data_IF_820456617385
#
_entry.id   IF_820456617385
#
_cell.length_a   1.000
_cell.length_b   1.000
_cell.length_c   1.000
_cell.angle_alpha   90.00
_cell.angle_beta   90.00
_cell.angle_gamma   90.00
#
_symmetry.space_group_name_H-M   'P 1'
#
loop_
_entity.id
_entity.type
_entity.pdbx_description
1 polymer ?
#
# COMPACT_ATOMS: atom_id res chain seq x y z
N UNK A 1 25.82 -7.85 4.16
CA UNK A 1 24.65 -6.99 4.18
C UNK A 1 24.55 -6.18 3.75
N UNK A 2 23.67 -5.46 2.67
CA UNK A 2 23.65 -4.38 1.51
C UNK A 2 22.94 -3.28 2.58
N UNK A 3 23.29 -2.44 3.20
CA UNK A 3 22.46 -1.24 3.82
C UNK A 3 21.72 -0.47 2.21
N UNK A 4 20.65 0.02 2.85
CA UNK A 4 19.66 0.57 1.68
C UNK A 4 20.69 1.72 1.29
N UNK A 5 20.66 2.71 0.39
CA UNK A 5 21.11 3.62 -0.64
C UNK A 5 20.59 4.75 0.38
N UNK A 6 21.68 5.91 0.76
CA UNK A 6 20.95 6.98 1.61
C UNK A 6 19.69 7.63 0.61
N UNK A 7 19.84 7.46 -0.66
CA UNK A 7 18.50 8.49 -1.61
C UNK A 7 16.96 7.15 -1.26
N UNK A 8 17.49 6.10 -0.86
CA UNK A 8 16.36 4.85 -0.81
C UNK A 8 15.79 5.34 0.48
N UNK A 9 16.36 6.18 1.62
CA UNK A 9 15.88 6.03 2.98
C UNK A 9 14.90 6.71 3.21
N UNK A 10 14.67 8.38 2.94
CA UNK A 10 13.70 8.98 3.05
C UNK A 10 12.02 8.36 2.56
N UNK A 11 12.73 7.63 1.25
CA UNK A 11 11.32 6.60 0.68
C UNK A 11 10.81 5.53 1.22
N UNK A 12 11.40 4.94 1.87
CA UNK A 12 11.16 4.20 2.81
C UNK A 12 10.75 4.37 3.84
N UNK A 13 11.45 5.23 4.69
CA UNK A 13 10.91 5.90 6.09
C UNK A 13 9.56 6.79 5.67
N UNK A 14 9.29 7.31 4.91
CA UNK A 14 7.85 8.08 4.76
C UNK A 14 6.91 6.86 4.14
N UNK A 15 7.03 6.33 3.28
CA UNK A 15 6.27 4.86 3.11
C UNK A 15 6.05 3.89 3.88
N UNK A 16 7.09 3.77 4.59
CA UNK A 16 6.77 2.43 5.93
C UNK A 16 6.17 3.24 7.27
N UNK A 17 6.61 4.46 7.51
CA UNK A 17 5.60 5.34 8.85
C UNK A 17 4.14 5.00 7.98
N UNK A 18 3.54 5.32 6.96
CA UNK A 18 2.54 5.53 6.62
C UNK A 18 1.82 4.75 6.84
N UNK A 19 2.05 3.29 5.90
CA UNK A 19 1.72 2.17 5.93
C UNK A 19 1.68 1.17 7.61
N UNK A 20 2.80 1.47 8.30
CA UNK A 20 2.87 0.79 9.77
C UNK A 20 1.79 1.50 10.58
N UNK A 21 1.44 2.96 10.72
CA UNK A 21 0.42 3.82 10.87
C UNK A 21 -1.27 3.20 11.17
N UNK A 22 -1.30 3.08 9.18
CA UNK A 22 -2.47 2.82 8.75
C UNK A 22 -2.93 0.98 9.14
N UNK A 23 -1.51 0.08 9.12
CA UNK A 23 -1.64 -1.39 9.85
C UNK A 23 -2.25 -1.72 11.35
N UNK A 24 -1.63 -0.43 12.50
CA UNK A 24 -1.74 -0.51 13.43
C UNK A 24 -3.09 0.44 13.82
N UNK A 25 -3.34 0.86 13.13
CA UNK A 25 -5.01 1.89 12.89
C UNK A 25 -6.18 0.61 13.20
N UNK A 26 -6.09 0.09 11.73
CA UNK A 26 -6.78 -1.23 11.30
C UNK A 26 -6.47 -2.35 12.64
N UNK A 27 -5.65 -2.69 13.19
CA UNK A 27 -5.66 -3.70 14.52
C UNK A 27 -6.59 -3.60 15.39
N UNK A 28 -7.26 -2.28 15.54
CA UNK A 28 -8.46 -1.84 16.37
C UNK A 28 -9.21 -1.51 15.84
N UNK A 29 -9.83 -1.68 14.82
CA UNK A 29 -10.78 -1.71 13.86
C UNK A 29 -12.15 -2.53 14.75
N UNK A 30 -12.97 -1.26 15.05
CA UNK A 30 -14.23 -2.01 15.29
C UNK A 30 -15.07 -2.84 13.73
N UNK A 31 -16.40 -3.49 14.34
CA UNK A 31 -16.54 -3.96 13.40
C UNK A 31 -17.52 -3.33 12.45
N UNK A 32 -17.70 -2.11 12.25
CA UNK A 32 -18.38 -1.46 10.97
C UNK A 32 -17.41 -1.14 10.29
N UNK A 33 -16.57 -0.79 10.63
CA UNK A 33 -15.11 -0.31 10.33
C UNK A 33 -14.64 -1.31 9.22
N UNK A 34 -14.63 -2.19 10.10
CA UNK A 34 -14.29 -3.62 9.34
C UNK A 34 -15.52 -3.95 7.87
N UNK A 35 -16.61 -4.06 8.55
CA UNK A 35 -17.35 -3.70 7.64
C UNK A 35 -17.35 -2.78 6.28
N UNK A 36 -17.23 -1.84 6.55
CA UNK A 36 -16.69 -0.66 5.20
C UNK A 36 -15.86 -1.20 4.60
N UNK A 37 -14.24 -1.49 5.27
CA UNK A 37 -13.26 -1.75 4.38
C UNK A 37 -13.64 -2.96 3.73
N UNK A 38 -13.75 -3.88 4.08
CA UNK A 38 -14.41 -5.23 3.52
C UNK A 38 -15.09 -5.07 2.25
N UNK A 39 -15.83 -4.37 2.38
CA UNK A 39 -17.12 -3.75 1.58
C UNK A 39 -16.35 -3.01 -0.08
N UNK A 40 -15.41 -2.14 0.43
CA UNK A 40 -14.96 -1.50 -0.37
C UNK A 40 -13.96 -2.57 -1.13
N UNK A 41 -13.21 -3.14 -0.71
CA UNK A 41 -12.42 -3.74 -1.11
C UNK A 41 -13.10 -5.20 -2.32
N UNK A 42 -14.15 -5.98 -1.80
CA UNK A 42 -14.70 -6.88 -2.43
C UNK A 42 -15.72 -6.21 -3.50
N UNK A 43 -15.83 -4.70 -3.58
CA UNK A 43 -16.61 -4.16 -4.86
C UNK A 43 -15.50 -4.21 -5.74
N UNK A 44 -14.31 -4.00 -5.38
CA UNK A 44 -13.42 -3.88 -6.75
C UNK A 44 -12.47 -5.29 -6.80
N UNK A 45 -12.75 -6.09 -5.91
CA UNK A 45 -12.23 -7.59 -5.97
C UNK A 45 -13.31 -8.66 -5.44
N UNK A 46 -13.74 -8.56 -6.45
CA UNK A 46 -15.12 -9.77 -6.01
C UNK A 46 -14.72 -10.98 -5.35
N UNK A 47 -13.33 -11.48 -5.62
CA UNK A 47 -13.06 -12.73 -4.76
C UNK A 47 -12.97 -12.59 -3.57
N UNK A 48 -13.17 -11.20 -2.95
CA UNK A 48 -12.95 -11.14 -1.60
C UNK A 48 -14.28 -11.34 -0.88
N UNK A 49 -15.49 -11.40 -1.47
CA UNK A 49 -16.72 -10.99 -1.12
C UNK A 49 -16.90 -12.32 0.21
N UNK A 50 -16.30 -13.39 0.26
CA UNK A 50 -16.78 -14.50 1.18
C UNK A 50 -15.84 -14.78 2.24
N UNK A 51 -14.87 -13.46 2.13
CA UNK A 51 -14.20 -13.43 3.20
C UNK A 51 -14.99 -12.52 3.98
N UNK A 52 -14.73 -13.47 5.58
CA UNK A 52 -15.31 -12.42 7.05
C UNK A 52 -15.05 -10.96 7.12
N UNK A 53 -15.49 -10.15 7.04
CA UNK A 53 -15.01 -8.52 7.27
C UNK A 53 -14.03 -8.39 8.37
N UNK A 54 -13.98 -9.65 9.80
CA UNK A 54 -12.75 -8.96 10.74
C UNK A 54 -11.62 -9.63 10.10
N UNK A 55 -11.66 -10.68 9.77
CA UNK A 55 -10.39 -11.94 9.10
C UNK A 55 -9.76 -11.25 8.36
N UNK A 56 -10.10 -10.39 7.15
CA UNK A 56 -9.85 -9.58 6.25
C UNK A 56 -9.45 -8.59 6.48
N UNK A 57 -9.82 -7.66 7.49
CA UNK A 57 -9.05 -6.47 8.51
C UNK A 57 -7.81 -6.61 9.23
N UNK A 58 -7.70 -8.19 9.62
CA UNK A 58 -6.77 -8.33 10.88
C UNK A 58 -5.77 -9.12 9.77
N UNK A 59 -6.39 -10.10 8.55
CA UNK A 59 -4.69 -9.98 7.65
C UNK A 59 -4.43 -8.72 7.10
N UNK A 60 -5.10 -7.64 6.67
CA UNK A 60 -4.82 -6.44 6.01
C UNK A 60 -4.04 -5.64 7.25
N UNK A 61 -4.63 -5.83 8.31
CA UNK A 61 -3.43 -5.00 9.43
C UNK A 61 -1.77 -5.87 9.98
N UNK A 62 -2.07 -6.97 9.35
CA UNK A 62 -0.56 -8.03 9.79
C UNK A 62 0.17 -7.60 8.37
N UNK A 63 -0.40 -7.52 7.60
CA UNK A 63 0.39 -7.21 5.85
C UNK A 63 0.88 -6.28 6.04
N UNK A 64 0.20 -4.96 6.74
CA UNK A 64 0.69 -3.22 6.18
C UNK A 64 1.80 -2.98 7.69
N UNK A 65 1.82 -4.05 8.65
CA UNK A 65 2.44 -3.94 9.88
C UNK A 65 3.74 -4.40 9.63
N UNK A 66 3.74 -5.49 9.15
CA UNK A 66 4.60 -6.42 8.29
C UNK A 66 5.53 -5.91 6.99
N UNK A 67 4.71 -4.90 6.59
CA UNK A 67 5.00 -4.23 5.04
C UNK A 67 6.13 -2.62 6.08
N UNK A 68 5.31 -2.64 6.26
CA UNK A 68 5.88 -1.23 7.87
C UNK A 68 7.08 -0.98 8.20
N UNK A 69 7.09 -2.08 8.44
CA UNK A 69 7.98 -2.96 9.63
C UNK A 69 9.33 -2.84 8.70
N UNK A 70 9.36 -3.72 7.68
CA UNK A 70 10.01 -4.02 7.16
C UNK A 70 10.83 -2.84 6.00
N UNK A 71 10.13 -2.28 5.70
CA UNK A 71 10.54 -0.64 4.93
C UNK A 71 11.30 -0.10 5.58
N UNK A 72 10.71 -0.33 7.13
CA UNK A 72 12.05 1.01 8.00
C UNK A 72 12.91 0.25 8.75
N UNK A 73 13.06 -0.60 8.48
CA UNK A 73 14.26 -1.81 8.79
C UNK A 73 15.29 -2.07 8.02
N UNK A 74 16.58 -1.16 8.19
CA UNK A 74 17.65 -1.19 7.08
C UNK A 74 17.87 -2.53 6.71
N UNK A 75 18.10 -3.82 7.29
CA UNK A 75 18.43 -4.74 7.52
C UNK A 75 18.04 -5.74 5.99
N UNK A 76 16.38 -5.39 5.63
CA UNK A 76 15.34 -5.73 5.05
C UNK A 76 15.83 -5.14 3.70
N UNK A 77 16.75 -5.73 2.79
CA UNK A 77 16.96 -5.41 1.72
C UNK A 77 15.89 -4.92 0.59
N UNK A 78 16.58 -3.92 -0.11
CA UNK A 78 15.44 -3.09 -1.17
C UNK A 78 14.72 -3.92 -1.83
N UNK A 79 15.59 -4.70 -2.67
CA UNK A 79 15.06 -5.54 -3.67
C UNK A 79 14.01 -7.07 -3.35
N UNK A 80 13.74 -6.61 -2.20
CA UNK A 80 12.70 -7.98 -1.29
C UNK A 80 11.26 -6.84 -1.29
N UNK A 81 11.16 -5.45 0.17
CA UNK A 81 10.41 -4.53 0.41
C UNK A 81 9.82 -3.84 -0.89
N UNK A 82 10.48 -3.47 -1.85
CA UNK A 82 10.38 -2.37 -3.17
C UNK A 82 9.13 -3.29 -4.09
N UNK A 83 9.34 -4.69 -4.38
CA UNK A 83 8.56 -5.42 -4.81
C UNK A 83 7.26 -5.88 -4.18
N UNK A 84 7.27 -5.67 -2.62
CA UNK A 84 5.83 -5.82 -1.76
C UNK A 84 4.81 -4.14 -1.84
N UNK A 85 5.70 -3.48 -1.38
CA UNK A 85 5.61 -2.18 -1.99
C UNK A 85 4.77 -2.07 -2.91
N UNK A 86 5.47 -2.11 -4.09
CA UNK A 86 4.39 -1.95 -5.03
C UNK A 86 3.28 -3.05 -5.53
N UNK A 87 3.41 -4.10 -5.28
CA UNK A 87 1.93 -5.03 -5.15
C UNK A 87 1.06 -4.58 -4.51
N UNK A 88 1.78 -3.57 -3.23
CA UNK A 88 0.47 -3.63 -1.88
C UNK A 88 -0.28 -1.91 -2.39
N UNK A 89 0.60 -1.70 -3.01
CA UNK A 89 0.42 0.22 -3.95
C UNK A 89 -0.42 -0.01 -5.01
N UNK A 90 0.08 -0.94 -5.83
CA UNK A 90 -1.25 -1.60 -6.87
C UNK A 90 -2.48 -1.85 -6.80
N UNK A 91 -2.29 -2.57 -5.67
CA UNK A 91 -3.48 -3.14 -5.10
C UNK A 91 -4.56 -2.21 -5.01
N UNK A 92 -3.94 -0.99 -4.15
CA UNK A 92 -4.95 0.12 -3.65
C UNK A 92 -5.13 0.64 -4.53
N UNK A 93 -4.29 1.22 -5.87
CA UNK A 93 -4.44 2.03 -6.73
C UNK A 93 -5.66 1.21 -8.08
N UNK A 94 -5.80 0.16 -8.25
CA UNK A 94 -6.53 -0.88 -8.74
C UNK A 94 -7.80 -0.99 -8.25
N UNK A 95 -8.09 -0.71 -6.56
CA UNK A 95 -9.35 -0.50 -5.80
C UNK A 95 -9.89 0.78 -6.42
N UNK A 96 -9.10 1.89 -6.23
CA UNK A 96 -9.38 3.24 -6.60
C UNK A 96 -9.71 3.44 -8.23
N UNK A 97 -9.25 2.41 -8.93
CA UNK A 97 -9.76 2.61 -10.38
C UNK A 97 -10.72 1.63 -10.93
N UNK A 98 -11.29 0.35 -9.94
CA UNK A 98 -12.67 -0.12 -10.11
C UNK A 98 -13.62 0.49 -9.34
N UNK A 99 -13.61 1.45 -8.40
CA UNK A 99 -14.83 1.73 -7.37
C UNK A 99 -15.08 3.05 -8.15
N UNK A 100 -15.99 3.08 -8.65
CA UNK A 100 -16.89 4.11 -9.47
C UNK A 100 -17.11 5.38 -8.24
N UNK A 101 -17.31 4.94 -7.22
CA UNK A 101 -17.87 6.04 -6.29
C UNK A 101 -16.61 6.79 -5.64
N UNK A 102 -15.08 6.59 -5.80
CA UNK A 102 -14.15 7.39 -5.67
C UNK A 102 -13.48 8.09 -6.63
N UNK A 103 -14.65 8.18 -7.75
CA UNK A 103 -13.89 9.09 -9.18
C UNK A 103 -15.64 9.75 -9.14
N UNK A 104 -14.86 11.08 -9.95
CA UNK A 104 -16.31 11.81 -10.38
C UNK A 104 -16.58 11.71 -11.64
N UNK A 105 -18.12 11.85 -11.52
CA UNK A 105 -18.49 11.28 -12.81
C UNK A 105 -17.47 11.28 -14.28
N UNK A 106 -17.98 10.64 -15.11
CA UNK A 106 -17.21 10.45 -16.29
C UNK A 106 -15.90 10.67 -16.57
N UNK A 107 -14.97 10.62 -15.22
CA UNK A 107 -13.74 10.92 -14.92
C UNK A 107 -12.83 10.04 -14.38
N UNK A 108 -11.54 9.92 -14.09
CA UNK A 108 -10.79 9.55 -13.38
C UNK A 108 -10.12 9.91 -12.11
N UNK A 109 -10.33 11.64 -12.10
CA UNK A 109 -10.13 12.36 -11.26
C UNK A 109 -11.13 11.82 -9.85
N UNK A 110 -10.47 12.01 -8.57
CA UNK A 110 -11.45 11.83 -7.62
C UNK A 110 -11.92 12.41 -7.10
N UNK A 111 -13.01 11.78 -6.33
CA UNK A 111 -14.20 12.17 -5.99
C UNK A 111 -13.73 12.93 -4.50
N UNK A 112 -14.41 13.78 -3.50
CA UNK A 112 -14.63 13.83 -2.68
C UNK A 112 -14.10 12.69 -1.42
N UNK A 113 -14.64 11.51 -1.86
CA UNK A 113 -14.23 9.99 -0.95
C UNK A 113 -13.11 9.39 -1.36
N UNK A 114 -13.01 9.70 -3.13
CA UNK A 114 -11.63 9.09 -3.67
C UNK A 114 -9.96 9.73 -3.41
N UNK A 115 -10.01 10.97 -2.83
CA UNK A 115 -9.52 11.46 -2.41
C UNK A 115 -7.78 10.78 -1.67
N UNK A 116 -8.42 10.69 -0.54
CA UNK A 116 -7.55 9.17 0.22
C UNK A 116 -6.66 8.35 -0.53
N UNK A 117 -7.58 7.73 -1.49
CA UNK A 117 -7.24 6.46 -2.03
C UNK A 117 -6.57 7.08 -3.32
N UNK A 118 -6.83 8.03 -3.73
CA UNK A 118 -6.05 8.27 -5.22
C UNK A 118 -4.78 8.74 -4.77
N UNK A 119 -4.25 9.08 -3.75
CA UNK A 119 -2.87 9.64 -3.50
C UNK A 119 -2.02 8.00 -2.83
N UNK A 120 -2.46 6.78 -3.18
CA UNK A 120 -1.86 5.52 -3.08
C UNK A 120 -0.85 5.31 -4.01
N UNK A 121 -1.23 6.24 -5.18
CA UNK A 121 -0.30 6.32 -6.76
C UNK A 121 0.85 7.16 -6.37
N UNK A 122 1.27 7.80 -5.28
CA UNK A 122 2.45 8.49 -4.81
C UNK A 122 3.17 7.00 -4.56
N UNK A 123 2.38 6.24 -3.68
CA UNK A 123 3.64 4.83 -2.95
C UNK A 123 3.58 3.68 -4.13
N UNK A 124 3.02 3.81 -5.07
CA UNK A 124 2.93 3.02 -6.09
C UNK A 124 4.35 3.59 -6.83
N UNK A 125 4.66 5.17 -7.08
CA UNK A 125 5.51 5.51 -7.72
C UNK A 125 7.07 5.32 -7.38
N UNK A 126 6.60 5.24 -5.76
CA UNK A 126 8.03 5.14 -4.48
C UNK A 126 8.17 3.81 -5.00
N UNK A 127 7.47 2.68 -4.83
CA UNK A 127 7.39 1.12 -5.41
C UNK A 127 8.34 1.19 -5.99
N UNK A 128 7.28 1.64 -7.42
CA UNK A 128 8.21 0.84 -8.97
C UNK A 128 9.41 1.72 -8.87
N UNK A 129 9.83 3.09 -8.37
CA UNK A 129 11.42 3.76 -8.70
C UNK A 129 12.31 2.57 -7.67
N UNK A 130 11.71 2.08 -6.40
CA UNK A 130 12.71 1.74 -5.71
C UNK A 130 13.12 0.08 -6.34
N UNK A 131 11.83 -0.48 -7.07
CA UNK A 131 12.30 -1.66 -7.76
C UNK A 131 13.35 -1.61 -9.09
N UNK A 132 13.37 -0.24 -9.76
CA UNK A 132 13.75 0.33 -11.21
C UNK A 132 15.44 0.24 -10.17
N UNK A 133 15.43 1.11 -9.36
CA UNK A 133 16.84 0.85 -8.81
C UNK A 133 17.79 0.06 -8.50
N UNK A 134 16.81 -1.04 -7.70
CA UNK A 134 17.65 -2.42 -6.92
C UNK A 134 17.77 -2.95 -8.07
N UNK A 135 17.35 -3.24 -9.57
CA UNK A 135 17.21 -3.60 -10.49
C UNK A 135 18.57 -3.18 -11.72
N UNK A 136 18.64 -2.04 -11.38
CA UNK A 136 19.66 -1.01 -11.97
C UNK A 136 21.65 -1.18 -11.57
N UNK A 137 22.29 -1.75 -12.19
CA UNK A 137 23.62 -1.54 -11.81
C UNK A 137 24.40 -0.47 -11.90
N UNK A 138 25.50 -0.62 -11.11
CA UNK A 138 25.64 0.77 -10.31
C UNK A 138 27.14 1.26 -11.67
N UNK A 139 26.52 2.47 -12.51
CA UNK A 139 26.94 2.63 -13.35
C UNK A 139 27.55 4.34 -13.39
N UNK A 140 27.47 4.72 -12.14
CA UNK A 140 27.76 5.94 -11.58
C UNK A 140 28.04 6.13 -10.21
N UNK A 141 29.15 6.35 -10.31
CA UNK A 141 30.20 6.39 -8.89
C UNK A 141 30.70 7.92 -9.63
#
# INVERSE_FOLDING_TARGET
MRLPRLHQVPLRLSTGLIILDSGLKKRTADAETAQRLHAMAAAAYPFLADTDPQDFVRLLSRAEIALGVALLLPVVPTWLVAPALTGFAGGLVGMYLRTPSLHKEGSIRPSARGVGVSKDIWMLGIGVGLVLDSLTPHRWR
#
